data_IF_050053007625
#
_entry.id   IF_050053007625
#
_cell.length_a   1.000
_cell.length_b   1.000
_cell.length_c   1.000
_cell.angle_alpha   90.00
_cell.angle_beta   90.00
_cell.angle_gamma   90.00
#
_symmetry.space_group_name_H-M   'P 1'
#
loop_
_entity.id
_entity.type
_entity.pdbx_description
1 polymer ?
#
# COMPACT_ATOMS: atom_id res chain seq x y z
N UNK A 1 -18.29 -0.84 1.25
CA UNK A 1 -19.31 -0.11 1.37
C UNK A 1 -19.20 1.12 0.26
N UNK A 2 -20.38 0.92 -0.85
CA UNK A 2 -20.46 1.61 -2.05
C UNK A 2 -21.46 2.80 -1.60
N UNK A 3 -21.28 3.96 -1.83
CA UNK A 3 -22.16 5.17 -1.33
C UNK A 3 -22.26 5.64 -2.29
N UNK A 4 -24.05 5.55 -2.65
CA UNK A 4 -25.01 6.29 -3.32
C UNK A 4 -25.11 7.48 -3.15
N UNK A 5 -25.04 8.21 -4.72
CA UNK A 5 -25.47 9.79 -4.90
C UNK A 5 -25.84 11.10 -3.76
N UNK A 6 -24.58 11.79 -3.73
CA UNK A 6 -25.04 13.01 -3.30
C UNK A 6 -25.23 13.60 -5.09
N UNK A 7 -26.52 14.40 -5.31
CA UNK A 7 -26.68 14.67 -6.48
C UNK A 7 -25.76 16.07 -7.03
N UNK A 8 -24.38 15.79 -8.40
CA UNK A 8 -23.66 15.89 -9.67
C UNK A 8 -23.90 15.66 -10.03
N UNK A 9 -24.02 16.15 -11.27
CA UNK A 9 -24.26 16.12 -13.10
C UNK A 9 -22.95 15.25 -13.59
N UNK A 10 -22.59 13.90 -13.76
CA UNK A 10 -21.54 13.45 -14.55
C UNK A 10 -19.98 13.98 -15.05
N UNK A 11 -18.90 14.64 -14.56
CA UNK A 11 -18.46 14.81 -15.33
C UNK A 11 -17.01 13.74 -14.99
N UNK A 12 -17.04 13.00 -15.21
CA UNK A 12 -15.84 11.58 -14.45
C UNK A 12 -16.60 10.57 -14.97
N UNK A 13 -15.86 9.18 -15.47
CA UNK A 13 -16.05 7.85 -15.57
C UNK A 13 -16.78 7.55 -14.02
N UNK A 14 -18.16 7.24 -14.38
CA UNK A 14 -19.13 6.83 -13.37
C UNK A 14 -18.97 5.50 -13.28
N UNK A 15 -18.60 4.42 -12.58
CA UNK A 15 -18.47 2.63 -12.47
C UNK A 15 -20.24 2.60 -11.80
N UNK A 16 -20.74 2.43 -12.92
CA UNK A 16 -22.00 1.72 -12.84
C UNK A 16 -22.79 2.77 -11.51
N UNK A 17 -22.36 3.80 -12.40
CA UNK A 17 -23.71 5.03 -11.78
C UNK A 17 -23.27 5.62 -9.87
N UNK A 18 -22.15 5.42 -9.82
CA UNK A 18 -21.75 5.59 -8.02
C UNK A 18 -21.01 6.87 -8.92
N UNK A 19 -20.85 8.20 -7.99
CA UNK A 19 -20.63 9.28 -7.91
C UNK A 19 -18.50 8.96 -7.06
N UNK A 20 -18.81 8.15 -5.85
CA UNK A 20 -17.33 7.60 -5.53
C UNK A 20 -16.89 6.22 -5.11
N UNK A 21 -16.22 5.88 -5.76
CA UNK A 21 -16.16 4.38 -5.30
C UNK A 21 -15.01 3.72 -4.73
N UNK A 22 -15.35 2.47 -3.88
CA UNK A 22 -14.44 2.29 -2.47
C UNK A 22 -14.27 1.23 -2.92
N UNK A 23 -13.37 0.52 -2.93
CA UNK A 23 -12.59 -0.90 -3.35
C UNK A 23 -12.04 -1.16 -2.96
N UNK A 24 -11.06 -2.51 -3.11
CA UNK A 24 -10.01 -3.11 -2.80
C UNK A 24 -8.77 -2.23 -3.56
N UNK A 25 -9.65 -2.06 -4.69
CA UNK A 25 -8.25 -1.24 -6.06
C UNK A 25 -7.93 0.01 -5.48
N UNK A 26 -6.18 -0.20 -5.27
CA UNK A 26 -5.83 1.77 -4.91
C UNK A 26 -6.15 2.28 -6.26
N UNK A 27 -6.86 2.55 -6.94
CA UNK A 27 -7.09 3.00 -8.28
C UNK A 27 -8.70 3.50 -8.19
N UNK A 28 -9.37 2.87 -6.83
CA UNK A 28 -10.35 3.90 -6.41
C UNK A 28 -10.29 5.21 -5.74
N UNK A 29 -11.58 5.98 -5.62
CA UNK A 29 -11.41 7.08 -5.26
C UNK A 29 -10.38 6.85 -3.52
N UNK A 30 -11.44 5.58 -3.01
CA UNK A 30 -11.15 5.67 -1.73
C UNK A 30 -10.85 4.22 -1.30
N UNK A 31 -9.51 3.96 -1.39
CA UNK A 31 -9.29 2.38 -1.31
C UNK A 31 -9.34 1.86 -0.04
N UNK A 32 -9.88 0.38 0.18
CA UNK A 32 -10.28 -0.08 1.16
C UNK A 32 -9.55 -1.42 1.00
N UNK A 33 -8.51 -1.34 1.43
CA UNK A 33 -7.42 -2.81 1.82
C UNK A 33 -7.79 -2.91 3.35
N UNK A 34 -7.26 -4.43 2.91
CA UNK A 34 -7.04 -5.92 4.12
C UNK A 34 -5.95 -5.21 4.77
N UNK A 35 -5.37 -3.77 4.97
CA UNK A 35 -3.69 -4.23 5.76
C UNK A 35 -4.11 -2.93 6.89
N UNK A 36 -3.80 -2.11 8.04
CA UNK A 36 -3.38 -1.36 8.88
C UNK A 36 -2.01 -2.07 9.65
N UNK A 37 -1.24 -0.95 10.43
CA UNK A 37 -0.71 -1.24 11.96
C UNK A 37 -1.36 -1.75 12.67
N UNK A 38 -2.55 -1.24 12.97
CA UNK A 38 -3.79 -1.41 14.10
C UNK A 38 -4.25 -2.92 14.10
N UNK A 39 -4.67 -3.55 12.99
CA UNK A 39 -4.84 -4.83 12.85
C UNK A 39 -3.31 -6.26 12.73
N UNK A 40 -2.43 -5.68 12.02
CA UNK A 40 -1.35 -6.74 11.84
C UNK A 40 -0.06 -6.42 12.36
N UNK A 41 0.18 -7.41 13.60
CA UNK A 41 1.37 -7.37 13.69
C UNK A 41 2.59 -7.73 12.89
N UNK A 42 2.74 -7.16 12.00
CA UNK A 42 3.57 -7.43 10.78
C UNK A 42 4.97 -7.72 11.55
N UNK A 43 5.61 -6.98 12.87
CA UNK A 43 6.50 -6.93 12.98
C UNK A 43 6.78 -8.12 13.99
N UNK A 44 6.06 -9.03 14.36
CA UNK A 44 5.90 -9.57 15.40
C UNK A 44 6.89 -10.97 15.16
N UNK A 45 7.93 -11.06 16.43
CA UNK A 45 8.92 -12.18 15.66
C UNK A 45 8.83 -13.32 15.60
N UNK A 46 9.61 -14.20 14.40
CA UNK A 46 9.53 -14.80 13.82
C UNK A 46 9.79 -16.25 14.75
N UNK A 47 8.94 -17.17 14.84
CA UNK A 47 9.34 -18.25 15.56
C UNK A 47 9.64 -19.47 14.97
N UNK A 48 10.22 -20.36 16.00
CA UNK A 48 11.06 -21.68 14.98
C UNK A 48 9.70 -22.39 14.55
N UNK A 49 10.09 -22.53 13.08
CA UNK A 49 9.33 -23.89 12.14
C UNK A 49 9.10 -24.91 12.68
N UNK A 50 8.53 -25.93 13.08
CA UNK A 50 8.36 -27.20 13.51
C UNK A 50 7.54 -28.38 13.32
N UNK A 51 6.93 -27.65 12.31
CA UNK A 51 5.96 -28.71 11.27
C UNK A 51 6.96 -29.32 10.64
N UNK A 52 6.05 -30.88 10.00
CA UNK A 52 7.21 -31.33 8.79
C UNK A 52 6.60 -31.18 7.56
N UNK A 53 5.10 -30.76 7.60
CA UNK A 53 4.92 -30.49 6.02
C UNK A 53 5.43 -28.61 6.03
N UNK A 54 6.14 -28.65 4.49
CA UNK A 54 6.41 -27.68 4.21
C UNK A 54 5.28 -26.36 4.43
N UNK A 55 4.21 -26.52 3.98
CA UNK A 55 2.65 -25.95 3.79
C UNK A 55 1.93 -26.12 4.63
N UNK A 56 1.30 -24.78 4.99
CA UNK A 56 -0.42 -24.90 5.28
C UNK A 56 -1.28 -23.78 4.65
N UNK A 57 -2.29 -25.01 4.24
CA UNK A 57 -4.11 -24.30 3.66
C UNK A 57 -4.92 -23.93 4.45
N UNK A 58 -5.44 -22.57 4.56
CA UNK A 58 -6.89 -22.28 4.86
C UNK A 58 -7.40 -21.70 3.99
N UNK A 59 -8.11 -22.86 3.02
CA UNK A 59 -9.15 -22.56 1.69
C UNK A 59 -10.27 -23.70 2.10
N UNK A 60 -11.61 -22.49 2.59
CA UNK A 60 -12.69 -23.47 2.44
C UNK A 60 -13.57 -23.10 1.44
N UNK A 61 -13.65 -22.31 0.14
CA UNK A 61 -14.62 -21.77 -0.73
C UNK A 61 -13.93 -22.90 -1.84
N UNK A 62 -14.55 -23.90 -2.35
CA UNK A 62 -13.64 -24.66 -2.91
C UNK A 62 -14.06 -24.44 -4.80
N UNK A 63 -15.06 -23.52 -4.87
CA UNK A 63 -15.54 -22.75 -5.76
C UNK A 63 -15.28 -21.75 -6.46
N UNK A 64 -14.08 -21.50 -5.98
CA UNK A 64 -13.21 -20.07 -6.97
C UNK A 64 -13.30 -20.27 -8.55
N UNK A 65 -13.86 -19.00 -9.08
CA UNK A 65 -13.37 -19.04 -10.65
C UNK A 65 -12.26 -18.63 -10.88
N UNK A 66 -10.97 -19.38 -10.15
CA UNK A 66 -9.37 -19.44 -10.53
C UNK A 66 -8.78 -20.33 -10.11
N UNK A 67 -7.49 -20.76 -10.55
CA UNK A 67 -6.68 -21.76 -10.94
C UNK A 67 -6.38 -22.70 -9.59
N UNK A 68 -6.59 -21.81 -8.43
CA UNK A 68 -6.27 -22.09 -7.46
C UNK A 68 -6.43 -23.67 -6.77
N UNK A 69 -7.62 -24.52 -6.93
CA UNK A 69 -6.81 -25.63 -6.58
C UNK A 69 -6.33 -26.53 -7.70
N UNK A 70 -6.19 -26.22 -8.69
CA UNK A 70 -5.10 -26.80 -9.71
C UNK A 70 -3.97 -26.56 -9.45
N UNK A 71 -3.43 -25.34 -9.04
CA UNK A 71 -2.35 -25.47 -8.48
C UNK A 71 -2.32 -25.76 -6.99
N UNK A 72 -2.83 -25.95 -6.02
CA UNK A 72 -2.74 -26.80 -4.54
C UNK A 72 -2.06 -28.33 -5.13
N UNK A 73 -2.98 -28.53 -5.79
CA UNK A 73 -2.58 -30.35 -6.74
C UNK A 73 -1.53 -30.23 -7.13
N UNK A 74 -1.38 -29.51 -7.85
CA UNK A 74 -0.03 -29.83 -8.85
C UNK A 74 1.09 -29.37 -7.74
N UNK A 75 0.93 -28.60 -6.80
CA UNK A 75 2.13 -28.76 -5.44
C UNK A 75 2.66 -30.21 -5.31
N UNK A 76 0.78 -30.44 -4.51
CA UNK A 76 1.13 -32.13 -3.83
C UNK A 76 1.77 -32.68 -4.75
N UNK A 77 1.35 -32.58 -6.23
CA UNK A 77 2.26 -33.67 -7.21
C UNK A 77 3.38 -33.93 -7.38
N UNK A 78 3.95 -32.17 -7.15
CA UNK A 78 5.28 -32.39 -7.10
C UNK A 78 5.97 -32.26 -5.70
N UNK A 79 5.56 -33.25 -4.75
CA UNK A 79 6.08 -33.55 -3.54
C UNK A 79 6.05 -32.57 -2.60
N UNK A 80 5.13 -31.37 -2.72
CA UNK A 80 5.12 -30.70 -1.60
C UNK A 80 4.12 -30.93 -0.71
N UNK A 81 4.29 -30.85 0.58
CA UNK A 81 4.11 -31.69 1.68
C UNK A 81 2.58 -30.56 1.94
N UNK A 82 1.48 -30.17 2.37
CA UNK A 82 1.05 -28.97 2.40
C UNK A 82 -0.31 -29.85 4.09
N UNK A 83 -0.33 -29.20 4.65
CA UNK A 83 -1.15 -29.45 5.82
C UNK A 83 -2.24 -28.67 5.50
N UNK A 84 -3.72 -29.09 5.18
CA UNK A 84 -5.08 -28.35 4.62
C UNK A 84 -6.48 -28.58 5.58
N UNK A 85 -6.18 -27.21 6.40
CA UNK A 85 -7.11 -27.59 7.61
C UNK A 85 -8.61 -26.66 7.00
N UNK A 86 -8.65 -26.35 5.69
CA UNK A 86 -9.98 -25.76 5.03
C UNK A 86 -10.79 -26.59 4.70
N UNK A 87 -12.30 -26.36 4.52
CA UNK A 87 -12.80 -27.39 3.65
C UNK A 87 -12.41 -28.00 2.46
N UNK A 88 -11.63 -27.61 1.74
CA UNK A 88 -10.65 -27.95 0.27
C UNK A 88 -9.57 -28.64 0.44
N UNK A 89 -9.38 -29.93 0.23
CA UNK A 89 -8.18 -30.84 0.26
C UNK A 89 -7.84 -31.29 1.99
N UNK A 90 -9.30 -31.24 2.74
CA UNK A 90 -8.88 -31.43 4.42
C UNK A 90 -8.57 -32.38 4.50
N UNK A 91 -7.37 -32.26 4.68
CA UNK A 91 -6.05 -33.42 5.33
C UNK A 91 -6.08 -33.10 7.10
N UNK A 92 -6.54 -32.20 7.72
CA UNK A 92 -6.09 -32.10 8.61
C UNK A 92 -7.19 -31.69 9.33
N UNK A 93 -7.86 -31.78 10.93
CA UNK A 93 -9.17 -31.02 11.14
C UNK A 93 -8.70 -29.43 11.94
N UNK A 94 -9.54 -28.44 10.74
CA UNK A 94 -9.20 -26.89 11.38
C UNK A 94 -10.12 -26.73 12.29
N UNK A 95 -11.02 -27.55 12.70
CA UNK A 95 -12.36 -26.89 13.52
C UNK A 95 -11.98 -26.08 15.11
N UNK A 96 -10.95 -26.64 15.18
CA UNK A 96 -10.33 -25.97 17.07
C UNK A 96 -9.17 -25.23 16.84
N UNK A 97 -8.68 -25.10 15.46
CA UNK A 97 -7.35 -24.59 15.07
C UNK A 97 -7.18 -22.97 14.73
N UNK A 98 -6.68 -22.22 15.61
CA UNK A 98 -5.91 -21.02 16.20
C UNK A 98 -5.23 -20.78 14.16
N UNK A 99 -5.97 -19.87 13.10
CA UNK A 99 -5.13 -20.44 12.29
C UNK A 99 -3.82 -19.76 12.09
N UNK A 100 -3.45 -17.95 12.78
CA UNK A 100 -2.25 -17.27 13.14
C UNK A 100 -1.31 -18.66 13.74
N UNK A 101 -1.69 -18.85 14.92
CA UNK A 101 -0.79 -19.61 15.65
C UNK A 101 -0.12 -21.23 14.95
N UNK A 102 -0.90 -21.52 14.31
CA UNK A 102 -1.03 -22.50 13.18
C UNK A 102 0.41 -22.03 12.00
N UNK A 103 -0.20 -21.59 11.19
CA UNK A 103 1.01 -20.55 10.41
C UNK A 103 2.39 -20.21 10.63
N UNK A 104 2.40 -19.88 12.38
CA UNK A 104 3.68 -19.88 12.58
C UNK A 104 4.71 -20.79 13.08
N UNK A 105 4.28 -21.95 12.89
CA UNK A 105 5.32 -23.47 12.84
C UNK A 105 5.46 -23.38 11.54
N UNK A 106 4.71 -23.12 10.60
CA UNK A 106 4.98 -23.56 8.84
C UNK A 106 6.16 -22.57 8.14
N UNK A 107 6.70 -23.03 7.14
CA UNK A 107 7.84 -22.31 6.55
C UNK A 107 6.93 -21.56 5.40
N UNK A 108 6.05 -22.09 4.79
CA UNK A 108 4.98 -21.70 4.13
C UNK A 108 3.64 -21.49 4.42
N UNK A 109 2.71 -20.56 3.85
CA UNK A 109 1.02 -20.24 4.22
C UNK A 109 0.80 -20.38 2.55
N UNK A 110 -0.01 -21.20 2.31
CA UNK A 110 -0.98 -21.15 0.80
C UNK A 110 -1.57 -20.05 0.62
N UNK A 111 -1.49 -18.71 0.42
CA UNK A 111 -2.40 -17.29 0.82
C UNK A 111 -3.09 -17.25 -0.60
N UNK A 112 -3.78 -18.22 -0.99
CA UNK A 112 -4.32 -18.07 -2.65
C UNK A 112 -6.05 -17.55 -2.09
N UNK A 113 -6.00 -16.53 -3.21
CA UNK A 113 -7.21 -15.62 -3.32
C UNK A 113 -8.22 -16.38 -4.21
N UNK A 114 -9.32 -15.73 -3.61
CA UNK A 114 -10.59 -16.37 -4.34
C UNK A 114 -10.63 -15.36 -5.80
N UNK A 115 -10.11 -14.83 -6.29
CA UNK A 115 -9.85 -13.93 -7.79
C UNK A 115 -8.31 -13.98 -7.91
N UNK A 116 -8.39 -13.44 -9.38
CA UNK A 116 -7.31 -12.58 -9.42
C UNK A 116 -6.93 -11.23 -10.01
N UNK A 117 -7.68 -10.72 -8.76
CA UNK A 117 -8.20 -8.98 -9.53
C UNK A 117 -6.59 -8.33 -8.94
N UNK A 118 -6.03 -7.17 -9.94
CA UNK A 118 -5.46 -6.45 -9.41
C UNK A 118 -5.54 -5.64 -8.08
N UNK A 119 -4.79 -5.51 -7.21
CA UNK A 119 -5.18 -5.02 -5.63
C UNK A 119 -5.82 -6.20 -4.62
N UNK A 120 -6.57 -6.97 -5.23
CA UNK A 120 -6.73 -8.26 -4.36
C UNK A 120 -5.96 -8.77 -3.58
N UNK A 121 -5.58 -8.16 -2.31
CA UNK A 121 -4.87 -8.64 -1.16
C UNK A 121 -5.31 -8.37 -0.06
N UNK A 122 -5.51 -9.59 0.66
CA UNK A 122 -6.55 -9.71 1.86
C UNK A 122 -6.05 -10.69 3.02
N UNK A 123 -6.75 -10.46 4.18
CA UNK A 123 -5.49 -11.06 5.23
C UNK A 123 -4.89 -12.67 5.27
N UNK A 124 -5.17 -13.37 3.89
CA UNK A 124 -4.34 -14.83 3.89
C UNK A 124 -2.84 -14.12 3.87
N UNK A 125 -2.79 -12.98 2.81
CA UNK A 125 -1.30 -12.51 2.54
C UNK A 125 -0.73 -12.09 4.11
N UNK A 126 -1.18 -11.14 4.99
CA UNK A 126 -1.63 -10.16 5.91
C UNK A 126 -0.73 -10.75 7.01
N UNK A 127 -1.93 -11.91 7.02
CA UNK A 127 -1.03 -13.24 8.28
C UNK A 127 -0.31 -13.82 7.82
N UNK A 128 -0.04 -14.43 7.17
CA UNK A 128 1.06 -14.61 6.56
C UNK A 128 2.23 -15.05 7.15
N UNK A 129 2.66 -12.75 6.55
CA UNK A 129 3.64 -12.36 7.11
C UNK A 129 3.74 -12.00 8.35
N UNK A 130 2.83 -11.87 9.18
CA UNK A 130 2.87 -11.70 10.56
C UNK A 130 3.23 -13.13 11.26
N UNK A 131 2.36 -14.23 10.55
CA UNK A 131 2.91 -15.48 11.20
C UNK A 131 4.34 -15.95 10.88
N UNK A 132 5.43 -15.02 9.94
CA UNK A 132 6.93 -15.26 9.40
C UNK A 132 6.71 -16.12 8.73
N UNK A 133 5.86 -16.81 7.98
CA UNK A 133 5.52 -17.85 6.91
C UNK A 133 5.59 -17.29 5.89
N UNK A 134 6.65 -17.89 4.41
CA UNK A 134 6.58 -16.94 3.27
C UNK A 134 5.28 -17.32 3.01
N UNK A 135 4.53 -16.43 2.09
CA UNK A 135 3.40 -16.76 1.71
C UNK A 135 3.33 -17.41 0.22
N UNK A 136 2.67 -18.31 -0.56
CA UNK A 136 2.65 -18.97 -1.52
C UNK A 136 1.56 -17.91 -2.57
N UNK A 137 1.28 -17.30 -3.21
CA UNK A 137 0.29 -16.49 -3.60
C UNK A 137 -0.28 -16.49 -4.75
N UNK A 138 -1.62 -17.17 -4.83
CA UNK A 138 -2.16 -17.09 -5.97
C UNK A 138 -3.23 -15.86 -5.97
N UNK A 139 -3.36 -15.05 -6.51
CA UNK A 139 -4.16 -13.35 -6.33
C UNK A 139 -4.10 -12.34 -7.42
N UNK A 140 -3.92 -11.48 -6.98
CA UNK A 140 -3.51 -9.92 -7.30
C UNK A 140 -1.90 -10.12 -8.27
N UNK A 141 -2.26 -9.83 -9.55
CA UNK A 141 -0.87 -9.92 -10.64
C UNK A 141 0.27 -9.32 -10.14
N UNK A 142 0.10 -7.98 -9.18
CA UNK A 142 0.74 -7.00 -8.93
C UNK A 142 1.04 -7.28 -7.36
N UNK A 143 1.25 -8.57 -6.74
CA UNK A 143 1.47 -8.56 -5.34
C UNK A 143 2.70 -8.15 -4.92
N UNK A 144 3.57 -7.60 -5.35
CA UNK A 144 5.08 -7.56 -5.48
C UNK A 144 5.02 -6.12 -4.65
N UNK A 145 3.68 -5.50 -5.23
CA UNK A 145 3.47 -4.05 -4.90
C UNK A 145 3.34 -4.37 -3.09
N UNK A 146 2.44 -4.94 -2.55
CA UNK A 146 2.04 -5.22 -1.42
C UNK A 146 3.28 -6.01 -0.76
N UNK A 147 4.41 -6.54 -1.18
CA UNK A 147 5.65 -7.19 -0.56
C UNK A 147 6.69 -6.21 0.24
N UNK A 148 7.15 -6.77 1.97
CA UNK A 148 7.84 -6.03 2.48
C UNK A 148 8.91 -6.00 2.03
N UNK A 149 9.17 -7.00 1.36
CA UNK A 149 10.25 -6.75 -0.24
C UNK A 149 10.51 -8.17 -0.83
N UNK A 150 11.08 -8.07 -1.72
CA UNK A 150 10.94 -8.75 -3.21
C UNK A 150 11.55 -10.05 -2.93
N UNK A 151 11.73 -10.87 -1.91
CA UNK A 151 12.35 -12.10 -1.58
C UNK A 151 11.05 -12.41 -0.38
N UNK A 152 10.47 -11.70 0.03
CA UNK A 152 8.99 -11.99 0.90
C UNK A 152 8.21 -12.80 0.78
N UNK A 153 8.13 -13.33 -0.49
CA UNK A 153 6.92 -14.09 -1.34
C UNK A 153 7.72 -15.24 -1.81
N UNK A 154 6.45 -16.01 -2.42
CA UNK A 154 6.77 -16.87 -4.07
C UNK A 154 4.71 -16.51 -4.79
N UNK A 155 5.40 -16.24 -5.91
CA UNK A 155 3.76 -15.67 -6.76
C UNK A 155 3.64 -16.91 -7.60
N UNK A 156 2.38 -17.41 -7.92
CA UNK A 156 2.08 -18.06 -9.32
C UNK A 156 1.10 -17.91 -9.41
N UNK A 157 2.00 -16.92 -10.91
CA UNK A 157 0.76 -16.11 -11.47
C UNK A 157 -0.05 -16.85 -12.48
N UNK A 158 0.36 -18.23 -13.08
CA UNK A 158 0.11 -19.27 -13.74
C UNK A 158 0.24 -20.31 -13.89
N UNK A 159 -0.51 -21.33 -13.84
CA UNK A 159 -0.43 -22.75 -13.45
C UNK A 159 1.08 -23.12 -13.98
N UNK A 160 2.00 -23.05 -15.21
CA UNK A 160 2.94 -23.08 -15.28
C UNK A 160 3.80 -22.55 -14.88
N UNK A 161 3.77 -21.42 -13.49
CA UNK A 161 4.94 -20.75 -12.48
C UNK A 161 4.63 -22.31 -11.31
N UNK A 162 3.76 -22.81 -11.21
CA UNK A 162 3.67 -23.77 -10.16
C UNK A 162 5.09 -24.93 -9.78
N UNK A 163 5.77 -25.37 -11.02
CA UNK A 163 6.92 -26.16 -11.02
C UNK A 163 7.99 -25.32 -10.57
N UNK A 164 8.37 -24.53 -10.75
CA UNK A 164 9.32 -23.27 -11.01
C UNK A 164 9.10 -22.97 -9.18
N UNK A 165 8.04 -22.84 -8.59
CA UNK A 165 7.85 -22.23 -7.34
C UNK A 165 7.87 -23.31 -5.80
N UNK A 166 7.46 -24.91 -6.79
CA UNK A 166 7.68 -26.10 -5.58
C UNK A 166 9.65 -26.30 -6.03
N UNK A 167 10.17 -25.94 -6.53
CA UNK A 167 11.83 -26.20 -6.33
C UNK A 167 11.92 -24.78 -5.49
N UNK A 168 11.46 -23.19 -5.96
CA UNK A 168 11.82 -22.88 -4.81
C UNK A 168 11.57 -23.12 -3.58
N UNK A 169 10.53 -23.56 -3.00
CA UNK A 169 9.76 -24.22 -1.72
C UNK A 169 10.88 -24.79 -1.56
N UNK A 170 11.43 -26.19 -2.42
CA UNK A 170 12.04 -27.15 -1.85
C UNK A 170 13.52 -26.46 -1.33
N UNK A 171 13.93 -25.65 -2.32
CA UNK A 171 15.50 -24.85 -2.33
C UNK A 171 15.08 -24.09 -0.71
N UNK A 172 14.03 -23.22 -0.44
CA UNK A 172 14.27 -22.51 0.83
C UNK A 172 13.85 -23.76 1.79
N UNK A 173 13.26 -24.48 1.76
CA UNK A 173 12.54 -25.53 2.62
C UNK A 173 14.22 -25.90 3.16
N UNK A 174 14.59 -26.77 2.50
CA UNK A 174 16.66 -27.53 2.49
C UNK A 174 17.43 -26.43 2.94
N UNK A 175 17.58 -24.90 2.91
CA UNK A 175 18.52 -23.76 2.79
C UNK A 175 17.85 -23.30 4.24
N UNK A 176 18.54 -22.65 5.09
CA UNK A 176 18.14 -22.37 6.12
C UNK A 176 18.68 -20.66 6.29
N UNK A 177 19.77 -20.50 5.33
CA UNK A 177 20.00 -19.40 4.95
C UNK A 177 19.29 -18.11 4.38
N UNK A 178 18.90 -18.85 3.20
CA UNK A 178 18.29 -18.32 1.66
C UNK A 178 16.45 -18.06 2.78
N UNK A 179 15.86 -19.27 3.47
CA UNK A 179 14.74 -19.24 4.25
C UNK A 179 14.93 -17.49 4.83
N UNK A 180 16.11 -17.44 5.79
CA UNK A 180 15.58 -16.27 6.82
C UNK A 180 16.18 -15.03 6.31
N UNK A 181 16.80 -15.24 4.85
CA UNK A 181 16.98 -14.20 3.88
C UNK A 181 15.75 -13.52 3.61
N UNK A 182 14.76 -14.38 3.12
CA UNK A 182 13.16 -14.29 2.92
C UNK A 182 12.64 -13.79 3.75
N UNK A 183 13.25 -13.65 4.66
CA UNK A 183 12.73 -12.92 6.53
C UNK A 183 13.28 -11.82 6.80
N UNK A 184 14.28 -11.58 6.37
CA UNK A 184 15.22 -10.40 6.85
C UNK A 184 14.95 -8.93 7.40
N UNK A 185 13.73 -8.77 6.33
CA UNK A 185 12.45 -7.82 6.51
C UNK A 185 11.90 -7.91 7.98
N UNK A 186 11.82 -8.66 8.43
CA UNK A 186 11.34 -8.63 10.24
C UNK A 186 12.36 -8.15 10.95
N UNK A 187 13.79 -8.09 10.67
CA UNK A 187 14.52 -7.20 11.67
C UNK A 187 15.24 -6.09 10.94
N UNK A 188 15.52 -6.25 9.64
CA UNK A 188 16.16 -4.80 9.08
C UNK A 188 14.77 -3.86 8.73
N UNK A 189 13.24 -4.14 9.08
CA UNK A 189 12.38 -3.16 8.73
C UNK A 189 12.02 -3.45 7.30
N UNK A 190 10.54 -2.99 6.57
CA UNK A 190 9.66 -3.49 5.25
C UNK A 190 10.78 -2.05 4.51
N UNK A 191 10.17 -2.69 3.38
CA UNK A 191 10.57 -1.17 2.24
C UNK A 191 9.94 -0.52 2.61
N UNK A 192 9.98 1.26 1.87
CA UNK A 192 9.85 2.52 2.50
C UNK A 192 8.02 2.67 1.22
N UNK A 193 8.01 1.52 0.15
CA UNK A 193 6.30 1.28 -0.26
C UNK A 193 5.54 0.42 0.43
N UNK A 194 6.14 -0.40 1.12
CA UNK A 194 5.32 -1.45 1.97
C UNK A 194 5.02 -0.37 3.19
N UNK A 195 5.82 0.64 4.04
CA UNK A 195 5.41 1.58 4.86
C UNK A 195 4.78 2.47 4.47
N UNK A 196 4.66 2.93 3.45
CA UNK A 196 3.76 3.98 2.51
C UNK A 196 2.39 3.26 2.19
N UNK A 197 2.55 2.09 1.86
CA UNK A 197 1.02 1.46 1.61
C UNK A 197 0.32 1.68 2.84
N UNK A 198 0.84 0.96 3.93
CA UNK A 198 0.29 0.35 5.18
C UNK A 198 -0.50 1.60 6.32
N UNK A 199 0.90 2.89 5.75
CA UNK A 199 0.39 3.95 7.02
C UNK A 199 -0.95 4.57 6.09
N UNK A 200 -1.75 4.02 5.34
CA UNK A 200 -2.88 4.85 4.35
C UNK A 200 -3.75 3.80 5.27
N UNK A 201 -3.80 2.79 6.35
CA UNK A 201 -4.61 2.32 7.56
C UNK A 201 -4.43 3.41 8.52
N UNK A 202 -4.06 4.32 8.83
CA UNK A 202 -3.75 4.91 10.32
C UNK A 202 -4.40 6.42 9.93
N UNK A 203 -5.60 5.93 8.86
CA UNK A 203 -6.49 7.04 9.02
C UNK A 203 -7.75 5.99 8.13
N UNK A 204 -8.73 5.67 8.81
CA UNK A 204 -9.39 4.90 8.56
C UNK A 204 -10.47 5.09 7.17
N UNK A 205 -10.58 4.31 6.81
CA UNK A 205 -11.29 4.39 5.26
C UNK A 205 -12.71 5.80 5.34
N UNK A 206 -13.78 5.55 6.29
CA UNK A 206 -14.61 6.46 6.62
C UNK A 206 -14.29 8.50 6.67
N UNK A 207 -12.97 8.66 7.40
CA UNK A 207 -11.87 9.79 7.25
C UNK A 207 -11.38 10.13 5.68
N UNK A 208 -10.97 9.07 5.02
CA UNK A 208 -10.12 9.05 3.86
C UNK A 208 -11.18 9.73 3.00
N UNK A 209 -12.33 8.92 2.97
CA UNK A 209 -13.81 9.30 2.37
C UNK A 209 -14.43 11.09 2.66
N UNK A 210 -14.55 11.35 3.89
CA UNK A 210 -14.49 12.92 4.20
C UNK A 210 -13.71 13.85 3.82
N UNK A 211 -12.25 13.39 3.83
CA UNK A 211 -11.18 14.26 3.13
C UNK A 211 -11.45 14.43 1.88
N UNK A 212 -11.79 13.08 0.61
CA UNK A 212 -11.86 13.02 -0.44
C UNK A 212 -13.16 14.44 -0.97
N UNK A 213 -14.44 13.97 -0.17
CA UNK A 213 -15.16 14.93 -0.45
C UNK A 213 -14.79 16.50 0.01
N UNK A 214 -14.65 16.79 0.90
CA UNK A 214 -14.27 17.86 1.28
C UNK A 214 -13.30 18.74 0.75
N UNK A 215 -12.19 17.76 -0.16
CA UNK A 215 -11.35 18.36 -0.87
C UNK A 215 -11.62 18.76 -2.41
N UNK A 216 -12.74 17.96 -2.89
CA UNK A 216 -13.62 18.14 -4.15
C UNK A 216 -14.42 19.52 -3.93
N UNK A 217 -15.24 19.49 -2.60
CA UNK A 217 -15.94 20.79 -2.34
C UNK A 217 -15.29 21.92 -2.45
N UNK A 218 -13.86 22.22 -1.78
CA UNK A 218 -12.98 23.17 -1.63
C UNK A 218 -12.61 23.18 -3.07
N UNK A 219 -12.35 22.70 -3.84
CA UNK A 219 -11.95 22.45 -4.88
C UNK A 219 -12.82 23.25 -5.96
N UNK A 220 -14.18 23.56 -5.59
CA UNK A 220 -15.34 24.05 -6.25
C UNK A 220 -15.59 25.12 -5.77
N UNK A 221 -15.24 25.68 -4.64
CA UNK A 221 -15.56 27.01 -3.78
C UNK A 221 -14.71 27.52 -4.20
N UNK A 222 -13.40 27.25 -4.35
CA UNK A 222 -12.17 28.21 -5.23
C UNK A 222 -12.13 28.66 -6.70
N UNK A 223 -12.66 27.66 -7.27
CA UNK A 223 -13.20 28.52 -8.95
C UNK A 223 -14.17 28.94 -8.40
N UNK A 224 -15.22 29.60 -7.79
CA UNK A 224 -16.33 30.20 -7.31
C UNK A 224 -15.95 31.60 -7.63
N UNK A 225 -16.68 32.67 -7.93
CA UNK A 225 -16.64 34.15 -8.02
C UNK A 225 -16.56 34.71 -6.75
N UNK A 226 -16.54 34.30 -5.89
CA UNK A 226 -16.19 34.40 -4.33
C UNK A 226 -14.88 34.26 -3.43
N UNK A 227 -14.27 33.41 -4.21
CA UNK A 227 -12.18 33.27 -4.12
C UNK A 227 -12.30 34.44 -4.48
N UNK A 228 -11.70 35.94 -4.34
CA UNK A 228 -10.86 36.32 -4.58
C UNK A 228 -9.25 35.88 -4.38
N UNK A 229 -8.71 35.63 -5.87
CA UNK A 229 -7.80 35.00 -6.46
C UNK A 229 -6.65 35.72 -5.23
N UNK A 230 -6.43 35.25 -4.24
CA UNK A 230 -4.62 35.30 -3.67
C UNK A 230 -3.69 35.54 -4.92
N UNK A 231 -2.58 36.26 -4.93
CA UNK A 231 -1.79 36.09 -5.75
C UNK A 231 -0.33 34.39 -5.21
N UNK A 232 -1.08 33.78 -6.30
CA UNK A 232 -0.29 32.34 -6.00
C UNK A 232 1.16 32.50 -6.52
N UNK A 233 1.66 33.68 -7.35
CA UNK A 233 3.24 33.90 -7.25
C UNK A 233 3.05 35.79 -6.93
N UNK A 234 4.75 36.00 -7.09
CA UNK A 234 4.92 37.17 -6.53
C UNK A 234 6.34 37.44 -7.08
N UNK A 235 6.68 38.44 -8.10
CA UNK A 235 7.80 38.50 -8.98
C UNK A 235 8.32 40.06 -8.49
N UNK A 236 9.53 40.33 -8.21
CA UNK A 236 10.26 41.63 -7.69
C UNK A 236 11.62 40.89 -8.21
N UNK A 237 12.06 41.96 -8.90
CA UNK A 237 12.85 41.85 -10.32
C UNK A 237 12.92 41.04 -10.78
N UNK A 238 14.56 40.10 -11.40
CA UNK A 238 14.33 38.82 -11.71
C UNK A 238 13.96 37.64 -11.25
N UNK A 239 13.91 37.82 -9.65
CA UNK A 239 13.22 36.47 -9.22
C UNK A 239 11.70 36.38 -8.88
N UNK A 240 11.09 35.57 -8.89
CA UNK A 240 9.76 34.83 -8.98
C UNK A 240 9.58 33.93 -7.64
N UNK A 241 8.63 34.66 -6.35
CA UNK A 241 8.23 33.15 -5.64
C UNK A 241 7.06 32.79 -5.89
N UNK A 242 7.24 31.29 -6.02
CA UNK A 242 5.84 30.98 -5.94
C UNK A 242 5.15 30.09 -4.45
N UNK A 243 3.75 30.54 -4.76
CA UNK A 243 3.34 29.69 -3.21
C UNK A 243 2.54 28.01 -3.79
N UNK A 244 2.46 27.39 -2.91
CA UNK A 244 2.51 26.06 -2.81
C UNK A 244 1.84 25.68 -1.89
N UNK A 245 1.03 24.70 -1.92
CA UNK A 245 0.21 23.95 -0.98
C UNK A 245 0.73 22.47 -0.58
N UNK A 246 1.10 21.98 0.43
CA UNK A 246 1.40 20.59 0.69
C UNK A 246 0.85 20.41 1.85
N UNK A 247 -0.25 19.33 1.98
CA UNK A 247 -0.40 18.85 3.03
C UNK A 247 0.20 16.64 3.12
N UNK A 248 0.18 16.32 4.22
CA UNK A 248 0.25 15.56 4.49
C UNK A 248 -0.61 14.36 3.73
N UNK A 249 -0.80 13.18 3.22
CA UNK A 249 -1.61 12.61 2.65
C UNK A 249 -2.17 11.69 3.98
N UNK A 250 -3.52 12.05 3.97
CA UNK A 250 -4.51 11.59 5.19
C UNK A 250 -4.98 12.93 6.10
N UNK A 251 -4.14 14.05 5.52
CA UNK A 251 -5.06 15.25 6.37
C UNK A 251 -5.53 16.20 5.55
N UNK A 252 -5.98 16.88 6.09
CA UNK A 252 -7.30 17.87 4.91
C UNK A 252 -6.55 19.08 4.82
N UNK A 253 -6.04 19.43 5.77
CA UNK A 253 -5.62 20.59 6.06
C UNK A 253 -3.94 20.61 5.40
N UNK A 254 -3.66 21.83 4.88
CA UNK A 254 -2.07 22.28 3.71
C UNK A 254 -1.67 23.30 4.17
N UNK A 255 -0.35 23.30 4.49
CA UNK A 255 0.58 24.13 4.60
C UNK A 255 1.48 24.77 3.70
N UNK A 256 1.63 26.05 3.89
CA UNK A 256 1.78 27.00 2.57
C UNK A 256 3.38 26.89 2.16
N UNK A 257 4.09 26.51 1.24
CA UNK A 257 5.33 26.24 1.13
C UNK A 257 5.41 27.80 -0.24
N UNK A 258 6.32 28.29 0.25
CA UNK A 258 7.52 28.80 -0.85
C UNK A 258 8.67 28.82 -1.76
N UNK A 259 8.64 28.68 -2.94
CA UNK A 259 9.75 28.67 -3.61
C UNK A 259 9.89 29.74 -4.61
N UNK A 260 11.40 29.77 -4.93
CA UNK A 260 12.03 30.87 -5.23
C UNK A 260 12.45 30.35 -6.56
N UNK A 261 12.41 31.07 -8.34
CA UNK A 261 12.28 30.66 -9.40
C UNK A 261 13.91 30.21 -9.67
N UNK A 262 14.71 30.57 -9.09
CA UNK A 262 16.23 30.08 -8.34
C UNK A 262 16.18 28.55 -8.12
N UNK A 263 15.13 28.15 -6.98
CA UNK A 263 15.07 26.66 -6.59
C UNK A 263 13.85 25.99 -7.00
N UNK A 264 13.18 26.71 -7.98
CA UNK A 264 11.63 25.56 -8.55
C UNK A 264 12.67 24.69 -9.04
N UNK A 265 13.00 23.63 -8.08
CA UNK A 265 13.31 21.96 -8.33
C UNK A 265 13.08 20.84 -7.85
N UNK A 266 13.32 19.95 -7.93
CA UNK A 266 12.62 18.41 -7.34
C UNK A 266 12.93 18.73 -5.66
N UNK A 267 14.69 18.82 -5.65
CA UNK A 267 14.79 18.60 -4.64
C UNK A 267 14.88 19.82 -3.91
N UNK A 268 14.49 21.02 -4.24
CA UNK A 268 14.13 22.42 -3.91
C UNK A 268 12.76 22.23 -3.11
N UNK A 269 11.58 22.04 -3.63
CA UNK A 269 10.59 21.54 -3.49
C UNK A 269 10.41 20.50 -1.75
N UNK A 270 11.61 19.21 -2.23
CA UNK A 270 11.75 18.41 -0.87
C UNK A 270 12.34 18.99 0.07
N UNK A 271 12.95 19.69 -0.27
CA UNK A 271 13.64 20.46 0.99
C UNK A 271 12.65 21.58 1.86
N UNK A 272 12.20 22.10 1.22
CA UNK A 272 11.47 23.29 1.38
C UNK A 272 9.93 22.72 2.20
N UNK A 273 9.70 21.16 1.76
CA UNK A 273 8.72 20.97 2.47
C UNK A 273 8.39 20.22 3.80
N UNK A 274 9.83 19.70 3.80
CA UNK A 274 10.35 18.98 4.93
C UNK A 274 10.79 20.04 5.75
N UNK A 275 11.85 21.27 5.66
CA UNK A 275 11.81 22.30 6.45
C UNK A 275 10.85 22.87 7.29
N UNK A 276 9.49 22.95 6.40
CA UNK A 276 8.57 23.68 6.94
C UNK A 276 7.63 23.14 8.19
N UNK A 277 7.52 21.38 7.46
CA UNK A 277 6.79 20.55 8.54
C UNK A 277 7.87 20.33 9.95
N UNK A 278 9.17 20.52 9.54
CA UNK A 278 9.88 20.32 10.80
C UNK A 278 9.93 21.17 11.54
N UNK A 279 9.79 22.76 11.18
CA UNK A 279 10.00 23.94 11.62
C UNK A 279 8.11 23.59 12.62
N UNK A 280 7.23 23.13 12.29
CA UNK A 280 5.92 22.86 12.76
C UNK A 280 6.00 21.77 14.21
N UNK A 281 6.76 21.11 14.20
CA UNK A 281 7.10 19.89 14.93
C UNK A 281 6.05 18.53 14.72
N UNK A 282 5.94 18.88 13.32
CA UNK A 282 5.36 18.08 12.57
C UNK A 282 5.10 16.56 12.93
N UNK A 283 3.91 16.12 13.29
CA UNK A 283 4.05 14.40 13.66
C UNK A 283 3.40 13.86 12.81
N UNK A 284 3.79 12.69 12.11
CA UNK A 284 3.05 12.29 10.66
C UNK A 284 1.69 11.34 11.40
N UNK A 285 0.84 10.94 10.50
CA UNK A 285 -0.05 10.41 10.56
C UNK A 285 -0.37 8.69 11.23
N UNK A 286 0.93 8.09 11.06
CA UNK A 286 0.95 6.56 10.99
C UNK A 286 2.65 7.00 12.88
N UNK A 287 2.65 7.91 12.89
CA UNK A 287 3.35 7.58 14.06
C UNK A 287 2.97 7.28 15.39
N UNK A 288 1.51 7.17 15.89
CA UNK A 288 0.82 6.34 16.51
C UNK A 288 0.98 4.85 16.19
N UNK A 289 0.13 4.60 15.53
CA UNK A 289 0.21 3.14 15.03
C UNK A 289 1.28 2.07 14.12
N UNK A 290 2.03 2.44 13.87
CA UNK A 290 3.32 2.17 13.37
C UNK A 290 4.39 1.58 14.38
N UNK A 291 4.72 0.62 14.36
CA UNK A 291 5.20 -0.40 15.59
C UNK A 291 6.54 0.91 15.58
N UNK A 292 7.34 0.48 17.06
CA UNK A 292 7.84 1.17 17.57
C UNK A 292 9.45 0.99 17.18
N UNK A 293 9.76 0.03 16.55
CA UNK A 293 10.84 -0.56 15.88
C UNK A 293 11.16 -0.13 14.06
N UNK A 294 9.69 0.74 13.67
CA UNK A 294 9.50 1.14 12.43
C UNK A 294 10.06 2.73 12.58
N UNK A 295 9.32 3.76 13.86
CA UNK A 295 9.27 4.54 14.27
C UNK A 295 10.86 5.73 13.67
N UNK A 296 11.52 5.66 13.74
CA UNK A 296 12.76 5.92 13.28
C UNK A 296 12.95 7.00 15.32
N UNK A 297 13.86 8.02 14.57
CA UNK A 297 13.72 9.27 15.33
C UNK A 297 12.70 10.21 15.18
N UNK A 298 12.88 11.54 15.39
CA UNK A 298 11.90 13.11 15.15
C UNK A 298 12.37 13.22 13.48
N UNK A 299 12.95 12.91 12.88
CA UNK A 299 13.77 13.70 11.78
C UNK A 299 12.60 13.10 10.90
N UNK A 300 11.86 14.17 10.05
CA UNK A 300 10.77 13.60 8.87
C UNK A 300 11.73 13.49 7.51
N UNK A 301 11.50 12.01 7.25
CA UNK A 301 12.18 11.70 5.95
C UNK A 301 10.76 11.42 5.12
N UNK A 302 11.28 12.35 3.75
CA UNK A 302 9.93 12.35 2.92
C UNK A 302 9.94 11.23 1.45
N UNK A 303 9.06 10.50 1.60
CA UNK A 303 8.85 9.59 0.55
C UNK A 303 8.93 9.90 -1.00
N UNK A 304 7.58 10.73 -1.18
CA UNK A 304 7.05 11.06 -2.06
C UNK A 304 6.46 12.57 -2.14
N UNK A 305 6.57 13.28 -3.36
CA UNK A 305 5.66 14.46 -3.23
C UNK A 305 4.45 14.33 -4.75
N UNK A 306 3.36 14.79 -4.81
CA UNK A 306 2.77 14.23 -5.82
C UNK A 306 1.19 15.37 -6.15
N UNK A 307 0.90 15.61 -6.85
CA UNK A 307 -0.50 16.51 -6.97
C UNK A 307 -1.56 15.56 -6.66
N UNK A 308 -2.22 16.63 -5.71
CA UNK A 308 -4.01 16.40 -4.79
C UNK A 308 -4.47 15.66 -6.05
N UNK A 309 -5.64 14.93 -6.06
CA UNK A 309 -6.32 14.06 -6.17
C UNK A 309 -5.82 12.65 -7.58
N UNK A 310 -4.83 12.39 -7.38
CA UNK A 310 -4.04 11.52 -7.76
C UNK A 310 -4.52 10.04 -6.67
N UNK A 311 -5.09 9.08 -7.63
CA UNK A 311 -4.96 7.71 -6.52
C UNK A 311 -4.18 7.11 -5.52
N UNK A 312 -4.43 6.06 -4.83
CA UNK A 312 -2.94 5.53 -4.42
C UNK A 312 -1.97 4.51 -5.28
N UNK A 313 -2.90 4.18 -6.45
CA UNK A 313 -2.15 3.56 -7.19
C UNK A 313 -0.97 4.41 -7.77
N UNK A 314 -1.45 5.43 -8.31
CA UNK A 314 -0.75 6.65 -8.92
C UNK A 314 0.20 7.47 -8.05
N UNK A 315 -0.34 7.88 -7.15
CA UNK A 315 0.50 8.86 -5.97
C UNK A 315 1.98 7.43 -5.55
N UNK A 316 1.47 6.17 -5.68
CA UNK A 316 2.63 4.92 -5.06
C UNK A 316 3.76 4.52 -5.95
N UNK A 317 3.12 4.09 -7.06
CA UNK A 317 3.51 3.34 -8.00
C UNK A 317 4.00 4.16 -9.06
N UNK A 318 3.07 4.92 -10.02
CA UNK A 318 3.35 5.69 -11.34
C UNK A 318 3.72 6.64 -11.47
N UNK A 319 3.44 7.92 -10.41
CA UNK A 319 3.61 8.76 -10.28
C UNK A 319 4.99 9.37 -10.18
N UNK A 320 5.84 9.95 -11.21
CA UNK A 320 7.04 11.03 -10.46
C UNK A 320 7.08 12.21 -11.40
N UNK A 321 7.65 13.47 -11.23
CA UNK A 321 7.76 14.59 -11.94
C UNK A 321 8.70 14.20 -12.85
N UNK A 322 8.90 14.66 -14.33
CA UNK A 322 9.80 14.30 -15.28
C UNK A 322 11.24 14.88 -15.19
N UNK A 323 11.58 15.02 -14.22
CA UNK A 323 12.18 15.88 -13.54
C UNK A 323 11.95 17.57 -13.30
N UNK A 324 13.21 18.20 -13.20
CA UNK A 324 13.20 19.55 -12.57
C UNK A 324 12.69 20.40 -13.27
N UNK A 325 12.21 20.19 -15.22
CA UNK A 325 11.69 20.56 -16.15
C UNK A 325 10.30 20.52 -16.11
N UNK A 326 10.02 19.03 -16.33
CA UNK A 326 8.42 18.64 -15.46
C UNK A 326 7.74 19.02 -14.36
N UNK A 327 8.44 19.53 -13.27
CA UNK A 327 7.71 20.20 -11.84
C UNK A 327 7.88 21.90 -12.57
N UNK A 328 8.85 22.09 -13.19
CA UNK A 328 8.52 23.88 -13.11
C UNK A 328 7.35 23.81 -14.07
N UNK A 329 6.77 23.01 -15.16
CA UNK A 329 6.30 23.31 -16.17
C UNK A 329 4.81 23.27 -15.15
N UNK A 330 4.70 22.20 -14.39
CA UNK A 330 3.36 21.83 -13.68
C UNK A 330 3.27 22.79 -12.58
N UNK A 331 4.49 23.69 -12.40
CA UNK A 331 4.22 25.04 -11.34
C UNK A 331 3.21 25.74 -11.79
N UNK A 332 4.03 26.15 -13.04
CA UNK A 332 3.77 27.15 -14.14
C UNK A 332 2.21 27.21 -14.43
N UNK A 333 1.79 25.92 -14.56
CA UNK A 333 0.77 25.14 -15.46
C UNK A 333 -0.74 25.42 -14.50
N UNK A 334 0.10 25.30 -13.09
CA UNK A 334 -0.89 25.11 -11.50
C UNK A 334 -0.74 26.42 -11.32
N UNK A 335 -1.20 27.67 -11.00
CA UNK A 335 -1.26 28.44 -10.33
C UNK A 335 -1.77 27.79 -8.67
N UNK A 336 -0.77 28.01 -7.90
CA UNK A 336 -1.17 27.70 -5.99
C UNK A 336 -1.24 26.45 -6.31
N UNK A 337 -0.32 25.19 -6.57
CA UNK A 337 -0.70 23.58 -6.98
C UNK A 337 -0.79 23.24 -5.84
N UNK A 338 -1.71 22.15 -5.33
CA UNK A 338 -2.05 21.83 -4.30
C UNK A 338 -1.01 20.46 -4.38
N UNK A 339 -0.08 19.98 -3.44
CA UNK A 339 0.42 18.43 -3.36
C UNK A 339 0.14 17.80 -2.36
N UNK A 340 0.46 16.58 -2.55
CA UNK A 340 0.67 15.40 -0.91
C UNK A 340 1.76 15.23 -1.10
N UNK A 341 2.02 15.39 0.10
CA UNK A 341 3.55 14.68 0.92
C UNK A 341 3.46 13.47 1.73
N UNK A 342 4.13 12.02 1.51
CA UNK A 342 4.11 11.09 2.47
C UNK A 342 5.51 10.84 3.42
N UNK A 343 5.55 11.27 4.23
CA UNK A 343 6.70 10.74 5.02
C UNK A 343 6.85 9.24 5.64
N UNK A 344 7.73 8.63 5.79
CA UNK A 344 8.15 7.54 5.93
C UNK A 344 9.46 6.82 6.96
#
# INVERSE_FOLDING_TARGET
MILSNLGREPSGSSLNGYSIVMTTSLSSDVPVGYFSWAEYDIMAPVQAKSEKALAAAFISNCGARNFRLEALEALEKLNITIDSYGSCHRNRDGSTVNKLEALKRYKFSLAFENSNEEDYVTEKFFQSLVAGAIPVVIGAPNIQDFAPSPASLLHIGELSDVESVANSMKYLAANPEAFNNSLRWKYEGPSDSFKALFDMGAVHSSCRLCIHVATGIHETEEKGLAFKNRPCKCTRGSETVHHLYVRERGRFNSESIFLRSSNLTVEGLASAVISKFNSLKHEPIWKQERPKSLKGGDELRLYKIYPVGLTQRQALYTFRFKGDSGFRRYVEDNPCAKLEAIFV
#
